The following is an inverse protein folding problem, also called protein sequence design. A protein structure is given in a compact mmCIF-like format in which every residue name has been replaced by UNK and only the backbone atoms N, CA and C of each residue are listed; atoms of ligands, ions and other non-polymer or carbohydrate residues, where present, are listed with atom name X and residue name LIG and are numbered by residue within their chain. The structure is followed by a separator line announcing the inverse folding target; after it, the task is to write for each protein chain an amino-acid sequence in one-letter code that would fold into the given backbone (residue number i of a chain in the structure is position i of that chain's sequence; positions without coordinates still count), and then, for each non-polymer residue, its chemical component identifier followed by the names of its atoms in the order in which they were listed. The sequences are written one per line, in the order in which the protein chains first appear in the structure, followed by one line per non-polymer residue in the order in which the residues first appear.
data_IF_733381033588
#
_entry.id   IF_733381033588
#
_cell.length_a   1.000
_cell.length_b   1.000
_cell.length_c   1.000
_cell.angle_alpha   90.00
_cell.angle_beta   90.00
_cell.angle_gamma   90.00
#
_symmetry.space_group_name_H-M   'P 1'
#
loop_
_entity.id
_entity.type
_entity.pdbx_description
1 polymer ?
#
# COMPACT_ATOMS: atom_id res chain seq x y z
N UNK A 1 -15.62 14.85 -0.02
CA UNK A 1 -14.91 13.77 -1.09
C UNK A 1 -15.24 13.31 -2.43
N UNK A 2 -14.68 13.16 -3.38
CA UNK A 2 -15.84 12.40 -4.26
C UNK A 2 -14.27 10.92 -4.61
N UNK A 3 -15.24 9.63 -5.29
CA UNK A 3 -14.38 8.46 -5.69
C UNK A 3 -14.00 8.77 -7.47
N UNK A 4 -13.16 8.71 -7.75
CA UNK A 4 -12.63 9.77 -9.08
C UNK A 4 -11.16 8.18 -9.22
N UNK A 5 -11.58 7.55 -10.51
CA UNK A 5 -10.80 6.34 -11.46
C UNK A 5 -9.31 7.24 -11.01
N UNK A 6 -8.33 6.34 -11.04
CA UNK A 6 -6.66 6.76 -11.00
C UNK A 6 -6.30 7.49 -12.22
N UNK A 7 -6.39 7.17 -13.72
CA UNK A 7 -6.23 7.54 -14.56
C UNK A 7 -6.96 9.03 -15.05
N UNK A 8 -8.43 9.66 -14.16
CA UNK A 8 -8.76 10.45 -14.87
C UNK A 8 -8.92 11.74 -13.48
N UNK A 9 -7.66 11.18 -12.36
CA UNK A 9 -7.75 12.11 -11.47
C UNK A 9 -6.47 13.28 -11.45
N UNK A 10 -5.67 12.75 -12.92
CA UNK A 10 -4.69 14.08 -13.81
C UNK A 10 -5.41 15.17 -14.34
N UNK A 11 -6.53 14.50 -15.13
CA UNK A 11 -7.28 15.12 -15.90
C UNK A 11 -8.13 16.23 -15.05
N UNK A 12 -8.64 15.64 -14.05
CA UNK A 12 -9.63 16.30 -13.45
C UNK A 12 -8.77 17.27 -12.48
N UNK A 13 -7.47 17.45 -12.47
CA UNK A 13 -7.22 18.89 -11.71
C UNK A 13 -6.44 19.54 -12.88
N UNK A 14 -6.19 19.36 -13.85
CA UNK A 14 -5.89 20.06 -15.12
C UNK A 14 -7.09 20.87 -15.60
N UNK A 15 -8.00 20.44 -15.30
CA UNK A 15 -9.28 20.67 -16.04
C UNK A 15 -9.66 22.38 -14.57
N UNK A 16 -9.44 21.81 -13.30
CA UNK A 16 -9.84 22.89 -12.10
C UNK A 16 -10.99 22.27 -11.48
N UNK A 17 -11.71 20.72 -11.98
CA UNK A 17 -12.85 20.15 -11.40
C UNK A 17 -12.25 19.74 -10.11
N UNK A 18 -11.14 19.70 -9.40
CA UNK A 18 -10.79 19.05 -8.47
C UNK A 18 -9.37 20.50 -7.51
N UNK A 19 -9.18 20.46 -6.35
CA UNK A 19 -8.34 21.36 -5.80
C UNK A 19 -6.55 19.98 -5.54
N UNK A 20 -6.98 19.05 -5.78
CA UNK A 20 -6.03 18.13 -5.10
C UNK A 20 -6.94 16.36 -5.03
N UNK A 21 -5.63 15.70 -4.98
CA UNK A 21 -6.07 14.30 -4.84
C UNK A 21 -5.26 13.24 -3.90
N UNK A 22 -5.86 12.12 -3.12
CA UNK A 22 -4.78 10.80 -2.75
C UNK A 22 -5.04 10.04 -3.51
N UNK A 23 -3.86 9.56 -4.04
CA UNK A 23 -3.87 8.49 -5.40
C UNK A 23 -2.81 7.86 -5.34
N UNK A 24 -2.48 6.45 -6.01
CA UNK A 24 -1.83 5.93 -6.23
C UNK A 24 -0.56 6.13 -7.16
N UNK A 25 0.27 5.98 -7.08
CA UNK A 25 1.99 6.06 -7.95
C UNK A 25 1.20 5.43 -9.16
N UNK A 26 1.55 5.44 -10.65
CA UNK A 26 2.30 6.77 -11.04
C UNK A 26 1.56 8.28 -10.39
N UNK A 27 0.26 8.22 -10.89
CA UNK A 27 -0.31 9.42 -11.05
C UNK A 27 -0.29 10.71 -10.31
N UNK A 28 -0.01 10.64 -9.24
CA UNK A 28 0.70 11.47 -8.23
C UNK A 28 1.97 12.34 -9.10
N UNK A 29 2.64 11.35 -9.60
CA UNK A 29 4.33 11.73 -10.15
C UNK A 29 3.54 12.30 -11.68
N UNK A 30 2.64 11.84 -12.18
CA UNK A 30 2.07 12.13 -13.81
C UNK A 30 2.13 13.88 -13.41
N UNK A 31 0.96 14.18 -12.48
CA UNK A 31 0.89 15.02 -11.92
C UNK A 31 1.67 16.26 -12.12
N UNK A 32 2.67 15.86 -11.45
CA UNK A 32 4.15 17.02 -11.79
C UNK A 32 4.55 16.89 -13.00
N UNK A 33 5.12 16.01 -13.79
CA UNK A 33 5.86 15.39 -14.75
C UNK A 33 4.66 16.31 -16.27
N UNK A 34 3.36 16.09 -15.79
CA UNK A 34 2.38 17.23 -16.99
C UNK A 34 2.43 18.74 -16.44
N UNK A 35 2.83 19.02 -15.21
CA UNK A 35 2.80 20.75 -14.88
C UNK A 35 1.34 20.60 -14.72
N UNK A 36 0.76 20.32 -13.85
CA UNK A 36 -0.62 20.21 -13.06
C UNK A 36 -0.92 20.05 -11.57
N UNK A 37 0.16 20.16 -10.93
CA UNK A 37 0.42 20.00 -9.54
C UNK A 37 1.44 19.80 -8.49
N UNK A 38 1.38 20.01 -7.87
CA UNK A 38 2.70 19.49 -6.91
C UNK A 38 2.57 18.09 -5.87
N UNK A 39 3.33 17.83 -5.28
CA UNK A 39 3.42 16.40 -4.32
C UNK A 39 3.82 17.56 -2.87
N UNK A 40 2.11 17.43 -1.77
CA UNK A 40 2.09 18.32 -1.06
C UNK A 40 2.92 17.52 0.20
N UNK A 41 2.65 15.88 0.18
CA UNK A 41 2.75 15.07 1.31
C UNK A 41 2.82 13.59 0.82
N UNK A 42 3.88 12.63 1.22
CA UNK A 42 3.89 11.53 0.79
C UNK A 42 3.49 10.62 1.78
N UNK A 43 2.68 9.65 1.55
CA UNK A 43 2.07 8.92 2.55
C UNK A 43 2.72 8.17 3.79
N UNK A 44 4.14 8.08 3.36
CA UNK A 44 4.89 7.47 4.19
C UNK A 44 5.14 8.88 5.19
N UNK A 45 5.54 9.81 4.83
CA UNK A 45 4.94 11.22 6.28
C UNK A 45 4.08 10.68 6.93
N UNK A 46 2.91 10.15 6.71
CA UNK A 46 1.83 10.07 7.68
C UNK A 46 2.12 8.70 8.49
N UNK A 47 2.00 7.67 7.80
CA UNK A 47 2.81 6.62 8.28
C UNK A 47 3.59 5.41 7.88
N UNK A 48 4.79 5.78 8.02
CA UNK A 48 6.08 4.54 7.53
C UNK A 48 5.63 3.08 7.44
N UNK A 49 5.13 2.61 6.24
CA UNK A 49 5.12 1.48 5.98
C UNK A 49 3.57 1.21 6.31
N UNK A 50 2.63 2.00 5.73
CA UNK A 50 1.27 1.31 5.79
C UNK A 50 1.42 0.60 5.13
N UNK A 51 0.01 -0.05 5.26
CA UNK A 51 -0.33 -0.66 4.10
C UNK A 51 -1.23 -0.24 3.16
N UNK A 52 -0.72 -0.73 1.99
CA UNK A 52 -1.16 -0.45 0.47
C UNK A 52 -2.06 -2.03 -0.39
N UNK A 53 -1.58 -2.03 -1.13
CA UNK A 53 -2.39 -3.27 -2.13
C UNK A 53 -1.83 -4.74 -1.47
N UNK A 54 -2.64 -5.32 -1.65
CA UNK A 54 -2.87 -6.89 -1.39
C UNK A 54 -2.65 -7.70 -2.92
N UNK A 55 -2.19 -8.43 -2.08
CA UNK A 55 -2.90 -10.08 -3.53
C UNK A 55 -3.69 -10.44 -2.74
N UNK A 56 -4.75 -10.91 -3.26
CA UNK A 56 -6.44 -11.86 -2.50
C UNK A 56 -6.49 -12.47 -3.61
N UNK A 57 -6.88 -13.22 -3.34
CA UNK A 57 -7.90 -15.02 -4.17
C UNK A 57 -9.09 -15.08 -3.10
N UNK A 58 -9.85 -15.86 -3.79
CA UNK A 58 -11.33 -16.55 -3.18
C UNK A 58 -10.55 -17.47 -2.55
N UNK A 59 -11.11 -17.84 -0.74
CA UNK A 59 -10.92 -18.97 -0.45
C UNK A 59 -11.03 -20.36 -1.35
N UNK A 60 -12.43 -20.33 -2.15
CA UNK A 60 -12.36 -21.61 -2.39
C UNK A 60 -11.74 -21.86 -3.44
N UNK A 61 -10.66 -20.92 -3.99
CA UNK A 61 -9.59 -21.16 -5.23
C UNK A 61 -7.85 -21.37 -4.37
N UNK A 62 -8.24 -21.63 -3.45
CA UNK A 62 -6.72 -21.97 -2.46
C UNK A 62 -7.51 -23.26 -1.89
N UNK A 63 -8.66 -23.64 -1.56
CA UNK A 63 -9.00 -25.20 -1.30
C UNK A 63 -9.08 -26.45 -2.51
N UNK A 64 -9.51 -25.79 -3.70
CA UNK A 64 -9.81 -26.34 -5.17
C UNK A 64 -7.77 -26.44 -6.05
N UNK A 65 -7.31 -25.47 -5.41
CA UNK A 65 -6.05 -25.72 -6.11
C UNK A 65 -5.00 -25.21 -5.48
N UNK A 66 -4.36 -26.06 -4.15
CA UNK A 66 -3.56 -25.73 -3.51
C UNK A 66 -2.23 -25.77 -3.59
N UNK A 67 -1.56 -26.05 -4.66
CA UNK A 67 -0.60 -26.32 -5.39
C UNK A 67 -0.42 -25.27 -6.29
N UNK A 68 -1.07 -24.68 -7.05
CA UNK A 68 -1.43 -23.43 -7.84
C UNK A 68 -1.37 -22.36 -6.88
N UNK A 69 -1.86 -22.29 -6.02
CA UNK A 69 -1.60 -21.07 -4.86
C UNK A 69 -0.43 -21.00 -4.13
N UNK A 70 0.27 -22.50 -4.37
CA UNK A 70 1.43 -22.19 -3.20
C UNK A 70 2.27 -21.01 -4.19
N UNK A 71 2.70 -22.00 -5.87
CA UNK A 71 3.45 -21.68 -6.80
C UNK A 71 2.95 -19.89 -7.25
N UNK A 72 1.71 -19.40 -7.26
CA UNK A 72 1.30 -18.21 -7.18
C UNK A 72 1.99 -17.22 -6.05
N UNK A 73 1.97 -17.70 -4.96
CA UNK A 73 2.21 -17.02 -3.75
C UNK A 73 3.96 -16.96 -3.71
N UNK A 74 4.78 -17.92 -4.18
CA UNK A 74 5.68 -17.76 -4.07
C UNK A 74 6.51 -17.23 -4.71
N UNK A 75 5.81 -17.04 -6.40
CA UNK A 75 5.75 -15.97 -7.27
C UNK A 75 5.88 -14.67 -7.02
N UNK A 76 5.12 -14.30 -6.25
CA UNK A 76 4.25 -12.74 -5.58
C UNK A 76 5.37 -12.14 -4.33
N UNK A 77 5.93 -13.47 -3.54
CA UNK A 77 7.17 -13.18 -2.50
C UNK A 77 8.13 -13.17 -2.85
N UNK A 78 8.57 -13.48 -4.51
CA UNK A 78 9.87 -13.73 -5.48
C UNK A 78 9.68 -11.88 -6.09
N UNK A 79 9.04 -11.70 -6.70
CA UNK A 79 8.83 -10.28 -7.37
C UNK A 79 8.57 -9.16 -6.02
N UNK A 80 8.20 -9.14 -4.54
CA UNK A 80 8.30 -8.17 -3.95
C UNK A 80 9.80 -8.06 -3.40
N UNK A 81 10.85 -9.45 -2.98
CA UNK A 81 11.98 -9.42 -2.66
C UNK A 81 13.01 -9.05 -3.81
N UNK A 82 12.55 -8.92 -5.38
CA UNK A 82 13.37 -8.57 -6.55
C UNK A 82 13.14 -6.80 -6.68
N UNK A 83 11.49 -6.71 -6.43
CA UNK A 83 11.05 -4.78 -6.60
C UNK A 83 12.25 -4.25 -4.91
N UNK A 84 11.93 -5.13 -3.62
CA UNK A 84 12.65 -3.98 -2.57
C UNK A 84 14.40 -4.07 -2.82
N UNK A 85 14.85 -4.82 -3.72
CA UNK A 85 16.31 -4.01 -4.02
C UNK A 85 16.43 -2.87 -5.15
N UNK A 86 16.73 -1.87 -4.66
CA UNK A 86 17.71 -0.66 -5.26
C UNK A 86 18.01 -0.65 -6.59
N UNK A 87 18.65 -1.77 -6.89
CA UNK A 87 19.55 -2.01 -8.06
C UNK A 87 18.39 -2.65 -9.28
N UNK A 88 17.41 -3.17 -8.66
CA UNK A 88 16.08 -3.29 -9.53
C UNK A 88 15.50 -2.64 -10.21
N UNK A 89 15.25 -1.35 -9.41
CA UNK A 89 13.91 -0.54 -9.57
C UNK A 89 13.95 -0.16 -11.11
N UNK A 90 15.01 0.51 -11.88
CA UNK A 90 15.20 1.19 -12.59
C UNK A 90 14.47 -0.02 -14.35
N UNK A 91 15.24 -1.05 -13.71
CA UNK A 91 14.68 -2.70 -14.59
C UNK A 91 13.45 -2.45 -14.60
N UNK A 92 12.65 -2.72 -13.31
CA UNK A 92 11.15 -2.85 -13.23
C UNK A 92 10.48 -1.40 -13.91
N UNK A 93 10.35 -0.22 -13.59
CA UNK A 93 9.84 0.66 -14.22
C UNK A 93 10.23 -0.15 -15.71
N UNK A 94 11.06 0.19 -16.25
CA UNK A 94 11.44 -0.09 -18.16
C UNK A 94 10.11 -1.20 -18.56
N UNK A 95 10.15 -2.28 -17.57
CA UNK A 95 9.12 -3.66 -17.70
C UNK A 95 7.90 -3.05 -17.51
N UNK A 96 7.56 -2.26 -16.66
CA UNK A 96 6.40 -2.31 -16.15
C UNK A 96 5.29 -0.87 -17.24
N UNK A 97 6.01 -0.16 -17.98
CA UNK A 97 5.97 1.06 -18.47
C UNK A 97 5.23 0.97 -20.63
N UNK A 98 5.24 -0.22 -20.81
CA UNK A 98 4.74 -0.41 -22.25
C UNK A 98 3.20 -0.45 -21.66
N UNK A 99 2.84 -0.56 -23.04
CA UNK A 99 1.25 -0.13 -23.21
C UNK A 99 0.96 -1.50 -23.26
N UNK A 100 1.31 -2.43 -22.93
CA UNK A 100 1.15 -4.15 -22.49
C UNK A 100 1.02 -4.18 -21.06
N UNK A 101 1.53 -3.04 -20.06
CA UNK A 101 1.50 -3.20 -18.41
C UNK A 101 0.67 -1.80 -18.15
N UNK A 102 1.55 -1.03 -17.38
CA UNK A 102 0.75 0.46 -17.51
C UNK A 102 0.43 1.71 -18.14
N UNK A 103 1.06 1.29 -19.30
CA UNK A 103 1.09 2.17 -20.56
C UNK A 103 1.80 4.13 -19.58
N UNK A 104 2.75 4.00 -19.08
CA UNK A 104 3.04 5.20 -18.38
C UNK A 104 4.45 5.18 -18.93
N UNK A 105 4.83 7.15 -18.50
CA UNK A 105 6.26 7.16 -19.22
C UNK A 105 7.23 6.59 -18.18
N UNK A 106 8.06 5.81 -18.81
CA UNK A 106 9.17 5.32 -17.97
C UNK A 106 10.07 6.05 -17.29
N UNK A 107 9.89 7.74 -17.59
CA UNK A 107 10.46 8.49 -16.93
C UNK A 107 10.07 8.75 -15.13
N UNK A 108 8.50 8.69 -15.31
CA UNK A 108 7.21 9.03 -13.84
C UNK A 108 7.87 7.89 -13.66
N UNK A 109 7.90 6.62 -13.85
CA UNK A 109 7.38 5.09 -13.51
C UNK A 109 9.22 5.10 -12.45
N UNK A 110 10.08 5.25 -13.30
CA UNK A 110 11.63 5.63 -12.69
C UNK A 110 11.94 6.89 -11.42
N UNK A 111 11.08 7.92 -11.36
CA UNK A 111 11.05 8.71 -10.56
C UNK A 111 10.22 7.79 -8.92
N UNK A 112 9.45 7.45 -9.51
CA UNK A 112 8.56 6.82 -8.04
C UNK A 112 9.41 6.22 -7.57
N UNK A 113 9.90 4.55 -8.72
CA UNK A 113 10.19 3.50 -7.99
C UNK A 113 11.89 3.86 -7.40
N UNK A 114 12.78 4.43 -7.79
CA UNK A 114 13.45 4.87 -7.34
C UNK A 114 13.61 6.04 -5.82
N UNK A 115 12.51 6.78 -5.79
CA UNK A 115 12.53 7.35 -5.02
C UNK A 115 13.36 9.24 -5.10
N UNK A 116 14.43 9.18 -6.24
CA UNK A 116 14.37 10.76 -6.83
C UNK A 116 13.59 11.26 -7.76
N UNK A 117 12.98 12.28 -7.42
CA UNK A 117 11.73 12.90 -8.31
C UNK A 117 11.29 13.94 -8.12
N UNK A 118 11.06 14.82 -8.93
CA UNK A 118 10.25 16.53 -8.89
C UNK A 118 9.40 16.68 -8.51
N UNK A 119 9.26 17.44 -7.15
CA UNK A 119 8.03 17.92 -6.37
C UNK A 119 6.93 18.88 -6.47
N UNK A 120 7.08 19.14 -8.03
CA UNK A 120 6.42 20.43 -8.45
C UNK A 120 6.75 21.59 -7.87
N UNK A 121 7.73 22.13 -7.39
CA UNK A 121 7.60 23.41 -6.78
C UNK A 121 9.05 23.99 -6.76
N UNK A 122 9.45 23.19 -8.38
CA UNK A 122 10.76 23.63 -8.14
C UNK A 122 12.39 22.59 -7.24
N UNK A 123 11.78 21.73 -6.56
CA UNK A 123 13.27 20.88 -5.75
C UNK A 123 12.96 19.63 -6.49
N UNK A 124 14.24 19.00 -6.34
CA UNK A 124 14.06 17.12 -6.66
C UNK A 124 14.44 16.90 -4.71
N UNK A 125 13.67 15.99 -4.99
CA UNK A 125 13.69 14.97 -3.85
C UNK A 125 14.27 13.47 -4.20
N UNK A 126 14.54 12.97 -2.94
CA UNK A 126 15.42 12.26 -3.01
C UNK A 126 14.79 11.01 -1.56
N UNK A 127 14.20 10.07 -1.90
CA UNK A 127 13.89 9.72 -1.04
C UNK A 127 13.63 7.73 -1.38
N UNK A 128 14.73 7.53 -0.95
CA UNK A 128 14.77 5.57 -1.48
C UNK A 128 13.59 5.44 -1.01
N UNK A 129 13.57 5.14 0.31
CA UNK A 129 12.12 4.78 0.70
C UNK A 129 10.38 5.20 0.16
N UNK A 130 10.62 5.72 -0.24
CA UNK A 130 9.79 6.69 -1.18
C UNK A 130 8.41 5.40 -1.77
N UNK A 131 8.89 4.14 -2.26
CA UNK A 131 8.21 2.97 -2.30
C UNK A 131 8.59 1.35 -1.60
N UNK A 132 7.93 0.57 -0.71
CA UNK A 132 8.21 -0.64 -0.62
C UNK A 132 7.87 -1.65 -1.03
N UNK A 133 8.29 -2.64 -0.79
CA UNK A 133 7.28 -3.76 -1.26
C UNK A 133 7.21 -4.86 -0.53
N UNK A 134 7.04 -4.84 0.96
CA UNK A 134 7.12 -5.99 2.02
C UNK A 134 5.70 -6.30 1.83
N UNK A 135 6.06 -7.65 1.65
CA UNK A 135 5.03 -8.56 0.79
C UNK A 135 4.00 -9.04 2.07
N UNK A 136 4.65 -8.85 3.75
CA UNK A 136 3.81 -9.40 5.00
C UNK A 136 2.40 -9.31 5.32
N UNK A 137 1.33 -9.88 5.41
CA UNK A 137 0.16 -9.30 5.61
C UNK A 137 0.14 -9.30 6.65
N UNK A 138 0.57 -8.09 7.57
CA UNK A 138 0.20 -8.03 8.88
C UNK A 138 -0.83 -7.80 9.55
N UNK A 139 -1.37 -8.75 10.19
CA UNK A 139 -2.74 -8.96 10.85
C UNK A 139 -3.07 -7.78 11.40
N UNK A 140 -2.08 -6.94 12.43
CA UNK A 140 -2.25 -6.09 13.32
C UNK A 140 -2.77 -4.52 12.17
N UNK A 141 -2.22 -4.77 10.77
CA UNK A 141 -2.69 -3.84 9.80
C UNK A 141 -4.10 -3.48 9.44
N UNK A 142 -4.90 -5.05 9.31
CA UNK A 142 -6.01 -5.48 9.24
C UNK A 142 -7.08 -5.35 10.39
N UNK A 143 -6.16 -5.17 11.68
CA UNK A 143 -7.08 -4.30 12.76
C UNK A 143 -7.04 -2.83 12.82
N UNK A 144 -6.33 -2.42 12.16
CA UNK A 144 -6.33 -1.15 12.34
C UNK A 144 -7.29 -0.70 11.08
N UNK A 145 -7.21 -0.75 9.57
CA UNK A 145 -8.13 -0.77 8.74
C UNK A 145 -9.54 -0.69 9.35
N UNK A 146 -10.21 -2.05 9.78
CA UNK A 146 -11.39 -2.20 10.79
C UNK A 146 -11.57 -0.93 11.43
N UNK A 147 -10.73 -0.61 12.40
CA UNK A 147 -11.07 0.47 13.42
C UNK A 147 -11.43 1.70 12.50
N UNK A 148 -10.58 2.09 11.40
CA UNK A 148 -10.81 3.15 10.92
C UNK A 148 -12.24 3.10 10.11
N UNK A 149 -12.43 2.13 9.28
CA UNK A 149 -13.97 1.57 8.37
C UNK A 149 -15.12 2.13 9.83
N UNK A 150 -14.96 1.50 11.12
CA UNK A 150 -15.59 1.57 12.66
C UNK A 150 -15.68 3.13 12.78
N UNK A 151 -14.79 3.49 13.03
CA UNK A 151 -14.63 4.90 13.07
C UNK A 151 -15.33 6.06 11.65
N UNK A 152 -15.66 5.77 10.89
CA UNK A 152 -16.01 6.34 9.72
C UNK A 152 -17.41 5.93 9.14
N UNK A 153 -18.14 4.73 10.63
CA UNK A 153 -19.08 4.10 10.05
C UNK A 153 -19.75 3.54 9.41
N UNK A 154 -18.62 2.52 8.20
CA UNK A 154 -18.56 1.73 7.11
C UNK A 154 -18.99 0.69 8.00
N UNK A 155 -18.43 0.14 8.78
CA UNK A 155 -18.33 -0.98 9.83
C UNK A 155 -19.62 -0.47 11.34
N UNK A 156 -20.68 -1.21 11.22
CA UNK A 156 -21.64 -1.05 12.19
C UNK A 156 -22.11 -2.47 13.15
N UNK A 157 -21.91 -2.05 14.63
CA UNK A 157 -21.57 -3.28 15.30
C UNK A 157 -20.58 -3.55 16.11
N UNK A 158 -21.25 -4.49 16.83
CA UNK A 158 -18.89 -5.35 17.37
C UNK A 158 -18.98 -6.05 16.37
N UNK A 159 -17.20 -6.13 15.74
CA UNK A 159 -16.70 -6.69 15.67
C UNK A 159 -15.78 -7.50 15.99
N UNK A 160 -15.53 -9.01 15.81
CA UNK A 160 -14.29 -9.08 16.01
C UNK A 160 -13.24 -9.24 15.00
N UNK A 161 -12.76 -8.22 15.61
CA UNK A 161 -11.28 -7.33 14.92
C UNK A 161 -10.14 -8.61 14.77
N UNK A 162 -9.76 -9.37 15.59
CA UNK A 162 -9.03 -10.53 15.27
C UNK A 162 -9.48 -11.66 14.59
N UNK A 163 -10.53 -11.86 15.06
CA UNK A 163 -11.06 -13.67 14.26
C UNK A 163 -11.26 -12.89 12.47
N UNK A 164 -11.60 -11.75 12.16
CA UNK A 164 -11.57 -11.18 10.35
C UNK A 164 -10.09 -11.24 10.25
N UNK A 165 -9.16 -10.55 11.03
CA UNK A 165 -7.72 -10.43 10.75
C UNK A 165 -7.06 -11.87 10.27
N UNK A 166 -7.37 -12.74 11.08
CA UNK A 166 -6.67 -13.97 10.93
C UNK A 166 -7.23 -14.92 10.01
N UNK A 167 -8.61 -14.62 9.62
CA UNK A 167 -9.21 -15.72 8.69
C UNK A 167 -9.11 -14.84 7.04
N UNK A 168 -8.64 -13.29 7.32
CA UNK A 168 -8.08 -12.55 5.83
C UNK A 168 -6.84 -12.67 5.56
N UNK A 169 -6.39 -12.45 6.62
CA UNK A 169 -4.24 -11.95 6.17
C UNK A 169 -4.08 -13.48 6.80
N UNK A 170 -3.32 -14.12 5.57
CA UNK A 170 -2.77 -15.33 5.69
C UNK A 170 -1.55 -15.52 6.07
N UNK A 171 -1.20 -15.27 7.13
CA UNK A 171 0.20 -14.54 7.61
C UNK A 171 1.23 -16.42 8.02
N UNK A 172 0.48 -17.59 8.27
CA UNK A 172 1.07 -18.35 8.55
C UNK A 172 1.44 -18.82 7.14
N UNK A 173 0.15 -18.88 5.92
CA UNK A 173 1.38 -19.31 4.61
C UNK A 173 2.32 -18.11 4.38
N UNK A 174 2.22 -17.23 4.26
CA UNK A 174 3.37 -16.29 4.41
C UNK A 174 4.58 -16.55 4.83
N UNK A 175 4.45 -16.82 5.83
CA UNK A 175 5.61 -17.28 6.74
C UNK A 175 6.60 -18.47 6.83
N UNK A 176 5.14 -19.82 5.98
CA UNK A 176 5.94 -20.71 6.02
C UNK A 176 6.51 -20.70 4.52
N UNK A 177 6.01 -19.96 3.44
CA UNK A 177 6.34 -19.99 1.85
C UNK A 177 8.12 -18.94 1.93
N UNK A 178 7.49 -17.90 2.20
CA UNK A 178 8.92 -17.03 2.87
C UNK A 178 10.41 -17.76 3.55
N UNK A 179 10.22 -18.76 4.62
CA UNK A 179 11.19 -20.12 4.67
C UNK A 179 11.67 -20.84 3.95
N UNK A 180 10.06 -21.32 3.11
CA UNK A 180 10.94 -21.95 1.76
C UNK A 180 11.94 -21.74 0.88
N UNK A 181 11.57 -20.10 0.64
CA UNK A 181 12.46 -19.15 -0.47
C UNK A 181 13.53 -18.71 0.83
N UNK A 182 13.89 -18.78 1.70
CA UNK A 182 14.95 -18.79 2.48
C UNK A 182 15.28 -16.84 2.55
N UNK A 183 13.79 -16.41 3.01
CA UNK A 183 13.45 -14.90 2.64
C UNK A 183 13.63 -14.86 4.45
N UNK A 184 13.44 -13.95 5.13
CA UNK A 184 13.03 -13.19 6.15
C UNK A 184 11.90 -13.14 6.64
N UNK A 185 11.67 -14.15 7.86
CA UNK A 185 10.24 -14.30 8.10
C UNK A 185 10.22 -13.47 9.52
N UNK A 186 8.83 -13.09 9.29
CA UNK A 186 8.50 -11.79 10.70
C UNK A 186 8.23 -13.07 11.80
N UNK A 187 8.43 -12.07 13.05
CA UNK A 187 8.44 -12.39 14.64
C UNK A 187 6.83 -11.63 14.27
N UNK A 188 5.97 -12.94 15.07
CA UNK A 188 4.22 -12.35 15.41
C UNK A 188 4.20 -12.24 13.96
N UNK A 189 2.84 -11.74 14.74
CA UNK A 189 1.41 -11.09 13.88
C UNK A 189 1.11 -9.69 13.82
N UNK A 190 1.22 -9.24 14.81
CA UNK A 190 0.53 -7.98 15.14
C UNK A 190 1.63 -6.73 16.00
N UNK A 191 2.23 -6.66 14.91
CA UNK A 191 3.36 -5.26 15.33
C UNK A 191 2.28 -4.21 15.58
N UNK A 192 2.77 -3.08 16.64
CA UNK A 192 2.77 -1.72 17.27
C UNK A 192 3.09 -0.67 15.61
N UNK A 193 2.33 0.35 15.69
CA UNK A 193 2.41 1.28 14.68
C UNK A 193 2.75 2.71 15.08
N UNK A 194 3.26 3.06 14.22
CA UNK A 194 3.25 4.61 14.62
C UNK A 194 2.02 5.63 13.57
N UNK A 195 1.35 6.23 13.75
CA UNK A 195 0.16 6.69 12.80
C UNK A 195 0.09 7.75 12.88
N UNK A 196 0.53 9.41 12.30
CA UNK A 196 0.02 10.92 12.39
C UNK A 196 0.42 10.87 13.86
N UNK A 197 2.24 10.33 14.51
CA UNK A 197 2.13 10.56 15.52
C UNK A 197 1.71 9.38 16.61
N UNK A 198 0.97 9.47 16.92
CA UNK A 198 0.39 8.35 17.61
C UNK A 198 0.66 6.82 17.55
N UNK A 199 0.86 6.16 18.65
CA UNK A 199 0.72 4.75 18.52
C UNK A 199 -0.49 3.74 18.34
N UNK A 200 -0.49 2.80 17.72
CA UNK A 200 -1.31 1.78 17.45
C UNK A 200 -0.77 0.56 18.00
N UNK A 201 -1.91 -0.25 18.74
CA UNK A 201 -1.76 -1.25 19.43
C UNK A 201 -3.07 -1.83 19.48
N UNK A 202 -2.93 -3.09 18.41
CA UNK A 202 -4.06 -3.40 17.85
C UNK A 202 -4.41 -4.24 18.67
N UNK A 203 -3.91 -4.88 19.98
CA UNK A 203 -4.58 -5.15 21.10
C UNK A 203 -5.76 -3.92 22.21
N UNK A 204 -5.43 -2.56 21.77
CA UNK A 204 -5.82 -1.42 21.96
C UNK A 204 -6.84 -0.95 20.92
N UNK A 205 -7.15 -1.33 20.32
CA UNK A 205 -8.08 -0.76 18.95
C UNK A 205 -9.16 -0.04 19.37
N UNK A 206 -9.83 0.04 20.38
CA UNK A 206 -10.76 0.46 20.70
C UNK A 206 -10.13 1.85 21.32
N UNK A 207 -9.68 1.32 22.05
CA UNK A 207 -9.01 2.90 22.78
C UNK A 207 -8.22 4.02 21.83
N UNK A 208 -7.75 3.34 20.92
CA UNK A 208 -7.18 4.05 19.83
C UNK A 208 -7.62 5.05 18.91
N UNK A 209 -9.19 3.87 18.55
CA UNK A 209 -10.48 4.93 17.68
C UNK A 209 -11.08 5.48 18.64
N UNK A 210 -11.29 5.81 20.09
CA UNK A 210 -12.23 6.70 20.96
C UNK A 210 -11.12 8.14 21.34
N UNK A 211 -9.79 7.44 20.69
CA UNK A 211 -8.85 9.18 21.00
C UNK A 211 -8.77 9.98 19.64
N UNK A 212 -9.83 9.82 18.74
CA UNK A 212 -9.70 10.77 18.01
C UNK A 212 -10.73 11.60 18.15
N UNK A 213 -10.55 13.13 17.81
CA UNK A 213 -11.68 14.02 18.21
C UNK A 213 -12.84 14.02 17.03
N UNK A 214 -12.72 13.40 15.93
CA UNK A 214 -13.33 13.23 14.64
C UNK A 214 -13.42 11.95 14.70
N UNK A 215 -15.27 11.55 14.40
CA UNK A 215 -15.59 9.81 14.65
C UNK A 215 -17.06 10.39 13.99
N UNK A 216 -17.63 9.46 13.61
CA UNK A 216 -18.74 8.84 13.08
C UNK A 216 -19.18 7.70 13.70
N UNK A 217 -18.29 6.78 14.63
CA UNK A 217 -18.51 5.87 15.01
C UNK A 217 -18.92 6.85 16.79
#
# INVERSE_FOLDING_TARGET
LRVTPPAEMVANLRAGNIDGFLGPDPFNQRAVFEEVGFIHILSREIWDGHPCCAFGVPEAFIQQNPNTFAALYRSVLTAAAMARKPENRELIAKVISPAQYLNQPEAVLTQVLTGKFADGLGNVRVVPERADFDPVPWQSMAVWMLTQMKRWGYLKGDVNYKQVAEKVFLITDAKKYMKELGQPVPDGAYKKFKIMGKEFDAAKADEYLKSFAISKA
#
